data_IF_033691995458
#
_entry.id   IF_033691995458
#
_cell.length_a   1.000
_cell.length_b   1.000
_cell.length_c   1.000
_cell.angle_alpha   90.00
_cell.angle_beta   90.00
_cell.angle_gamma   90.00
#
_symmetry.space_group_name_H-M   'P 1'
#
loop_
_entity.id
_entity.type
_entity.pdbx_description
1 polymer ?
#
# COMPACT_ATOMS: atom_id res chain seq x y z
N UNK A 1 15.78 -25.64 17.81
CA UNK A 1 15.15 -24.49 17.23
C UNK A 1 16.01 -23.31 17.52
N UNK A 2 15.94 -22.44 16.31
CA UNK A 2 16.44 -20.79 16.60
C UNK A 2 15.33 -19.94 16.10
N UNK A 3 15.06 -18.72 17.09
CA UNK A 3 14.25 -17.51 16.34
C UNK A 3 15.53 -16.60 15.60
N UNK A 4 14.79 -16.56 14.25
CA UNK A 4 15.64 -15.62 13.19
C UNK A 4 14.76 -14.62 12.93
N UNK A 5 14.71 -13.30 12.55
CA UNK A 5 14.37 -12.36 11.78
C UNK A 5 14.66 -12.63 10.10
N UNK A 6 13.48 -12.56 9.52
CA UNK A 6 13.67 -11.94 8.20
C UNK A 6 14.51 -10.68 7.64
N UNK A 7 15.41 -10.58 6.95
CA UNK A 7 15.95 -9.55 6.52
C UNK A 7 16.05 -9.58 4.85
N UNK A 8 16.14 -8.29 4.11
CA UNK A 8 16.26 -7.82 2.84
C UNK A 8 16.87 -9.33 1.86
N UNK A 9 16.64 -9.59 1.34
CA UNK A 9 17.02 -10.65 -0.09
C UNK A 9 17.07 -12.25 0.96
N UNK A 10 16.21 -12.23 1.58
CA UNK A 10 15.72 -13.54 2.39
C UNK A 10 16.81 -14.09 3.21
N UNK A 11 17.76 -12.87 3.68
CA UNK A 11 18.93 -13.03 4.77
C UNK A 11 17.93 -13.29 6.11
N UNK A 12 18.67 -14.05 6.90
CA UNK A 12 18.17 -14.28 7.78
C UNK A 12 19.52 -13.58 8.78
N UNK A 13 18.25 -12.57 9.73
CA UNK A 13 18.87 -12.02 10.73
C UNK A 13 18.74 -12.54 12.04
N UNK A 14 20.25 -12.04 13.08
CA UNK A 14 19.66 -12.76 14.68
C UNK A 14 18.76 -11.93 15.10
N UNK A 15 17.86 -12.40 15.61
CA UNK A 15 16.81 -12.23 16.75
C UNK A 15 17.39 -11.97 18.00
N UNK A 16 17.19 -10.56 18.71
CA UNK A 16 17.31 -9.93 19.99
C UNK A 16 16.45 -9.71 20.47
N UNK A 17 15.75 -10.22 21.81
CA UNK A 17 14.37 -9.58 22.40
C UNK A 17 13.68 -10.63 22.82
N UNK A 18 12.41 -10.13 23.11
CA UNK A 18 11.05 -11.10 23.02
C UNK A 18 10.38 -11.20 21.84
N UNK A 19 10.01 -12.00 21.60
CA UNK A 19 8.54 -12.43 20.33
C UNK A 19 7.67 -11.00 20.66
N UNK A 20 7.08 -11.65 21.76
CA UNK A 20 5.69 -10.76 22.22
C UNK A 20 6.44 -9.26 22.02
N UNK A 21 7.49 -8.57 21.97
CA UNK A 21 7.60 -7.35 21.72
C UNK A 21 7.45 -6.82 20.19
N UNK A 22 7.51 -7.72 19.15
CA UNK A 22 7.76 -7.74 17.41
C UNK A 22 6.45 -7.38 17.54
N UNK A 23 6.42 -6.29 16.19
CA UNK A 23 5.56 -6.11 15.62
C UNK A 23 5.58 -7.35 14.48
N UNK A 24 4.35 -7.68 14.77
CA UNK A 24 3.53 -8.58 14.09
C UNK A 24 3.24 -8.76 12.45
N UNK A 25 3.42 -7.12 12.33
CA UNK A 25 2.63 -6.97 10.99
C UNK A 25 3.79 -7.49 9.95
N UNK A 26 2.94 -7.71 8.27
CA UNK A 26 3.93 -8.32 7.64
C UNK A 26 3.70 -7.01 6.12
N UNK A 27 4.54 -6.12 6.86
CA UNK A 27 4.87 -4.68 5.30
C UNK A 27 6.16 -5.21 4.45
N UNK A 28 6.11 -4.35 3.64
CA UNK A 28 7.51 -4.39 2.80
C UNK A 28 8.18 -3.28 2.70
N UNK A 29 9.41 -2.89 2.68
CA UNK A 29 9.75 -1.72 2.65
C UNK A 29 9.32 -0.74 1.18
N UNK A 30 9.59 0.04 1.29
CA UNK A 30 9.04 1.91 0.43
C UNK A 30 9.62 1.20 -1.06
N UNK A 31 8.60 0.95 -1.77
CA UNK A 31 9.25 0.77 -3.20
C UNK A 31 9.08 -0.75 -3.59
N UNK A 32 8.63 -1.46 -3.07
CA UNK A 32 8.76 -3.22 -3.15
C UNK A 32 7.38 -2.98 -3.96
N UNK A 33 7.54 -4.30 -4.84
CA UNK A 33 6.37 -4.12 -6.12
C UNK A 33 5.46 -6.17 -5.92
N UNK A 34 4.91 -5.49 -5.51
CA UNK A 34 3.87 -7.37 -5.18
C UNK A 34 3.06 -7.49 -6.49
N UNK A 35 3.23 -9.02 -6.63
CA UNK A 35 2.97 -10.04 -7.58
C UNK A 35 1.21 -9.66 -8.11
N UNK A 36 1.11 -10.40 -9.38
CA UNK A 36 -0.60 -10.43 -9.61
C UNK A 36 -0.31 -11.37 -9.94
N UNK A 37 -1.51 -12.16 -9.77
CA UNK A 37 -1.98 -13.81 -10.53
C UNK A 37 -2.56 -13.47 -11.89
N UNK A 38 -1.92 -14.19 -12.98
CA UNK A 38 -1.85 -13.97 -14.29
C UNK A 38 -3.22 -14.93 -14.45
N UNK A 39 -4.04 -15.95 -14.00
CA UNK A 39 -4.97 -16.42 -14.44
C UNK A 39 -6.38 -15.46 -13.98
N UNK A 40 -6.26 -15.09 -12.45
CA UNK A 40 -7.49 -14.49 -11.87
C UNK A 40 -7.34 -12.49 -11.77
N UNK A 41 -6.03 -12.41 -12.37
CA UNK A 41 -5.64 -10.57 -12.41
C UNK A 41 -6.16 -10.24 -10.98
N UNK A 42 -5.92 -11.13 -9.50
CA UNK A 42 -5.88 -10.77 -8.61
C UNK A 42 -4.58 -10.09 -7.67
N UNK A 43 -3.90 -9.18 -7.10
CA UNK A 43 -2.99 -9.30 -6.56
C UNK A 43 -2.38 -9.89 -5.38
N UNK A 44 -1.38 -10.49 -5.20
CA UNK A 44 -0.71 -11.45 -4.26
C UNK A 44 0.63 -10.85 -3.60
N UNK A 45 0.77 -11.09 -2.57
CA UNK A 45 1.49 -10.70 -1.59
C UNK A 45 3.08 -11.59 -1.69
N UNK A 46 3.44 -11.45 -2.53
CA UNK A 46 4.70 -11.70 -2.96
C UNK A 46 5.57 -10.68 -3.61
N UNK A 47 6.62 -10.10 -2.89
CA UNK A 47 7.29 -9.64 -3.87
C UNK A 47 8.36 -9.44 -5.17
N UNK A 48 7.99 -9.02 -6.44
CA UNK A 48 8.93 -9.25 -7.25
C UNK A 48 9.60 -8.19 -8.15
N UNK A 49 10.02 -8.18 -8.63
CA UNK A 49 10.76 -7.10 -9.60
C UNK A 49 10.09 -6.44 -10.26
N UNK A 50 10.16 -4.49 -9.79
CA UNK A 50 9.30 -4.02 -10.73
C UNK A 50 9.08 -3.91 -12.29
N UNK A 51 10.47 -4.36 -12.80
CA UNK A 51 10.21 -4.87 -14.62
C UNK A 51 9.71 -5.61 -14.88
N UNK A 52 8.94 -6.69 -13.98
CA UNK A 52 7.82 -7.70 -14.52
C UNK A 52 6.86 -7.39 -13.95
N UNK A 53 5.46 -7.87 -14.67
CA UNK A 53 3.38 -7.76 -13.95
C UNK A 53 4.06 -7.87 -12.30
N UNK A 54 3.33 -6.74 -12.21
CA UNK A 54 2.63 -6.89 -10.96
C UNK A 54 1.86 -6.14 -10.57
N UNK A 55 0.90 -5.81 -9.59
CA UNK A 55 -0.09 -5.35 -9.10
C UNK A 55 -0.10 -4.15 -8.40
N UNK A 56 0.63 -3.66 -7.08
CA UNK A 56 0.72 -3.10 -7.11
C UNK A 56 2.31 -2.57 -6.31
N UNK A 57 2.53 -1.26 -5.70
CA UNK A 57 3.57 -1.03 -5.36
C UNK A 57 3.77 -0.07 -4.22
N UNK A 58 4.62 -0.27 -3.18
CA UNK A 58 4.65 -0.01 -1.37
C UNK A 58 5.49 1.18 -1.11
N UNK A 59 4.18 2.66 -0.97
CA UNK A 59 4.72 3.84 -1.11
C UNK A 59 5.33 4.21 0.21
N UNK A 60 4.47 3.02 1.31
CA UNK A 60 5.21 3.62 3.08
C UNK A 60 4.41 2.99 3.47
N UNK A 61 4.68 3.04 4.72
CA UNK A 61 4.20 2.33 6.07
C UNK A 61 3.82 3.27 6.63
N UNK A 62 2.39 3.19 7.75
CA UNK A 62 2.12 3.68 8.60
C UNK A 62 2.06 2.58 9.96
N UNK A 63 1.95 3.25 10.91
CA UNK A 63 2.37 2.76 12.10
C UNK A 63 1.08 3.44 13.18
N UNK A 64 0.51 2.90 13.52
CA UNK A 64 -0.99 2.67 14.31
C UNK A 64 -0.43 2.64 15.86
N UNK A 65 0.24 1.96 16.16
CA UNK A 65 0.59 1.69 17.82
C UNK A 65 1.02 2.95 18.12
N UNK A 66 1.80 4.38 17.13
CA UNK A 66 2.53 5.25 17.74
C UNK A 66 1.14 6.33 17.57
N UNK A 67 0.51 5.81 17.16
CA UNK A 67 -0.96 6.83 17.07
C UNK A 67 -1.97 6.37 18.33
N UNK A 68 -1.97 5.46 18.36
CA UNK A 68 -2.99 5.08 18.85
C UNK A 68 -2.52 3.36 20.28
N UNK A 69 -2.15 4.60 21.19
CA UNK A 69 -0.79 3.45 22.03
C UNK A 69 -2.32 3.32 23.23
N UNK A 70 -2.93 3.42 23.09
CA UNK A 70 -4.46 3.21 24.10
C UNK A 70 -5.04 1.64 23.64
N UNK A 71 -5.02 1.69 22.49
CA UNK A 71 -5.55 0.09 21.57
C UNK A 71 -5.98 0.21 20.40
N UNK A 72 -6.96 -0.66 19.94
CA UNK A 72 -6.75 -0.77 18.34
C UNK A 72 -8.24 0.71 18.32
N UNK A 73 -8.03 1.30 17.65
CA UNK A 73 -9.27 2.58 17.29
C UNK A 73 -10.40 1.70 16.42
N UNK A 74 -11.56 2.54 16.05
CA UNK A 74 -12.94 2.10 15.45
C UNK A 74 -12.06 2.33 13.90
N UNK A 75 -12.85 1.47 13.22
CA UNK A 75 -12.38 1.27 11.70
C UNK A 75 -12.33 2.72 10.64
N UNK A 76 -13.42 3.32 11.52
CA UNK A 76 -13.40 4.90 10.49
C UNK A 76 -12.70 5.78 11.24
N UNK A 77 -11.46 5.58 12.55
CA UNK A 77 -10.63 6.53 13.01
C UNK A 77 -9.66 5.64 12.41
N UNK A 78 -9.34 4.88 12.23
CA UNK A 78 -8.10 3.91 11.37
C UNK A 78 -8.10 4.70 9.94
N UNK A 79 -9.21 4.11 9.25
CA UNK A 79 -9.55 4.76 7.81
C UNK A 79 -8.92 5.58 7.58
N UNK A 80 -9.27 7.37 8.06
CA UNK A 80 -9.39 8.36 8.19
C UNK A 80 -7.64 8.55 8.48
N UNK A 81 -7.45 8.42 9.47
CA UNK A 81 -5.64 8.58 10.09
C UNK A 81 -4.72 7.59 8.73
N UNK A 82 -5.12 6.16 8.45
CA UNK A 82 -4.15 6.00 7.43
C UNK A 82 -4.59 6.17 6.16
N UNK A 83 -5.58 7.07 5.49
CA UNK A 83 -5.78 7.61 4.22
C UNK A 83 -4.69 8.91 4.21
N UNK A 84 -5.18 9.85 5.09
CA UNK A 84 -4.17 11.54 5.49
C UNK A 84 -2.53 10.84 5.42
N UNK A 85 -2.10 9.77 6.14
CA UNK A 85 -0.79 9.68 6.23
C UNK A 85 -0.56 9.05 4.59
N UNK A 86 -1.54 8.09 4.29
CA UNK A 86 -0.75 6.72 2.87
C UNK A 86 -0.77 8.23 1.82
N UNK A 87 -1.74 9.06 1.61
CA UNK A 87 -1.80 9.96 0.47
C UNK A 87 -0.55 10.94 0.55
N UNK A 88 0.11 11.33 1.78
CA UNK A 88 1.35 12.28 2.11
C UNK A 88 2.22 11.06 1.56
N UNK A 89 2.51 10.44 2.08
CA UNK A 89 3.62 9.39 1.76
C UNK A 89 3.42 9.07 0.23
N UNK A 90 2.63 8.64 -0.10
CA UNK A 90 2.66 8.30 -2.14
C UNK A 90 2.81 10.01 -2.51
N UNK A 91 2.45 10.51 -1.99
CA UNK A 91 2.75 12.12 -3.12
C UNK A 91 4.26 12.38 -2.85
N UNK A 92 4.67 12.06 -1.59
CA UNK A 92 6.17 12.19 -1.66
C UNK A 92 6.98 11.18 -2.03
N UNK A 93 6.53 10.12 -2.05
CA UNK A 93 7.49 8.75 -3.03
C UNK A 93 7.20 9.02 -4.44
N UNK A 94 6.01 9.59 -4.86
CA UNK A 94 6.00 9.95 -6.62
C UNK A 94 6.32 11.46 -7.02
N UNK A 95 6.62 12.59 -5.84
CA UNK A 95 7.57 13.58 -6.20
C UNK A 95 8.69 13.54 -7.61
N UNK A 96 8.10 14.39 -8.59
CA UNK A 96 7.68 15.83 -8.51
C UNK A 96 5.71 15.32 -9.11
N UNK A 97 5.52 14.47 -9.29
CA UNK A 97 3.93 13.39 -9.72
C UNK A 97 3.36 13.40 -8.24
N UNK A 98 2.14 14.13 -8.35
CA UNK A 98 1.34 13.62 -7.03
C UNK A 98 0.15 12.28 -7.75
N UNK A 99 -0.03 11.61 -6.46
CA UNK A 99 -1.68 10.58 -7.14
C UNK A 99 -2.37 10.77 -7.50
N UNK A 100 -3.01 12.03 -7.19
CA UNK A 100 -4.17 12.74 -7.88
C UNK A 100 -3.88 13.02 -9.19
N UNK A 101 -2.83 13.53 -9.85
CA UNK A 101 -2.66 13.84 -11.15
C UNK A 101 -2.31 12.42 -12.26
N UNK A 102 -2.35 10.97 -11.55
CA UNK A 102 -2.25 9.46 -12.21
C UNK A 102 -3.90 9.20 -11.66
N UNK A 103 -4.26 7.93 -12.77
CA UNK A 103 -4.96 7.26 -12.72
C UNK A 103 -4.78 5.92 -11.67
N UNK A 104 -3.83 6.13 -10.88
CA UNK A 104 -3.56 5.22 -9.82
C UNK A 104 -4.13 5.41 -8.46
N UNK A 105 -4.48 4.44 -7.93
CA UNK A 105 -5.60 4.61 -6.47
C UNK A 105 -4.60 4.50 -5.13
N UNK A 106 -4.65 4.99 -4.01
CA UNK A 106 -4.58 4.50 -3.03
C UNK A 106 -4.76 2.98 -2.70
N UNK A 107 -3.99 2.15 -1.64
CA UNK A 107 -4.35 0.65 -1.52
C UNK A 107 -4.07 0.70 0.02
N UNK A 108 -4.98 0.53 0.61
CA UNK A 108 -4.60 -0.32 2.27
C UNK A 108 -5.67 -1.09 3.05
N UNK A 109 -5.04 -1.60 3.75
CA UNK A 109 -6.04 -2.33 4.75
C UNK A 109 -5.99 -1.57 6.06
N UNK A 110 -7.08 -1.80 7.02
CA UNK A 110 -7.32 -1.57 8.41
C UNK A 110 -6.42 -2.44 9.18
N UNK A 111 -6.23 -2.45 10.39
CA UNK A 111 -5.80 -3.54 11.56
C UNK A 111 -6.94 -4.44 12.13
N UNK A 112 -7.44 -5.49 11.86
CA UNK A 112 -8.37 -5.98 12.91
C UNK A 112 -8.12 -6.18 13.85
N UNK A 113 -8.87 -6.79 15.00
CA UNK A 113 -8.61 -6.81 16.24
C UNK A 113 -7.88 -8.11 16.76
N UNK A 114 -7.89 -9.61 15.75
CA UNK A 114 -7.27 -11.08 15.82
C UNK A 114 -5.85 -10.02 15.64
N UNK A 115 -5.15 -9.26 14.33
CA UNK A 115 -4.02 -9.11 14.12
C UNK A 115 -3.65 -8.05 14.88
N UNK A 116 -4.25 -7.12 15.74
CA UNK A 116 -3.99 -6.30 16.97
C UNK A 116 -3.46 -6.93 17.98
N UNK A 117 -4.11 -8.07 18.55
CA UNK A 117 -4.00 -8.78 19.57
C UNK A 117 -2.35 -10.21 19.54
N UNK A 118 -2.56 -10.10 18.16
CA UNK A 118 -1.25 -10.62 17.96
C UNK A 118 -0.24 -10.16 17.77
N UNK A 119 -0.01 -8.74 17.61
CA UNK A 119 0.75 -7.70 17.55
C UNK A 119 1.06 -7.04 16.60
N UNK A 120 0.34 -7.31 15.74
CA UNK A 120 0.44 -6.00 14.09
C UNK A 120 0.04 -4.97 14.16
N UNK A 121 0.74 -3.94 14.36
CA UNK A 121 0.58 -2.38 14.50
C UNK A 121 0.47 -1.59 13.18
N UNK A 122 1.33 -2.52 12.10
CA UNK A 122 1.78 -1.32 11.15
C UNK A 122 0.97 -2.07 9.75
N UNK A 123 0.58 -0.88 8.70
CA UNK A 123 0.18 -1.22 7.36
C UNK A 123 0.87 -0.46 6.37
N UNK A 124 0.71 -1.28 5.03
CA UNK A 124 1.54 -0.77 3.73
C UNK A 124 0.51 0.20 3.37
N UNK A 125 0.94 1.35 2.89
CA UNK A 125 0.56 2.44 1.84
C UNK A 125 0.92 1.54 0.39
N UNK A 126 -0.16 1.29 -0.41
CA UNK A 126 -0.02 0.81 -1.88
C UNK A 126 -0.46 1.56 -2.79
N UNK A 127 0.24 1.80 -4.37
CA UNK A 127 -0.62 2.27 -5.08
C UNK A 127 -0.42 1.00 -6.53
N UNK A 128 -1.83 1.00 -6.94
CA UNK A 128 -2.16 0.11 -8.07
C UNK A 128 -3.73 0.76 -8.99
N UNK A 129 -3.79 -0.08 -9.70
CA UNK A 129 -4.75 0.36 -10.58
C UNK A 129 -5.97 -0.57 -10.68
N UNK A 130 -7.10 -0.80 -9.92
CA UNK A 130 -8.45 -1.44 -9.94
C UNK A 130 -9.06 -1.11 -11.42
N UNK A 131 -9.65 -2.03 -12.17
CA UNK A 131 -10.54 -2.25 -13.35
C UNK A 131 -12.09 -2.89 -12.46
N UNK A 132 -12.77 -2.27 -13.12
CA UNK A 132 -14.26 -1.76 -13.29
C UNK A 132 -15.10 -3.61 -13.18
N UNK A 133 -14.60 -4.37 -13.44
CA UNK A 133 -14.77 -6.04 -13.03
C UNK A 133 -14.22 -6.48 -11.93
N UNK A 134 -13.69 -6.24 -11.07
CA UNK A 134 -13.07 -6.40 -9.84
C UNK A 134 -11.81 -7.10 -9.48
N UNK A 135 -11.31 -6.72 -11.64
CA UNK A 135 -9.95 -7.72 -11.42
C UNK A 135 -8.57 -6.03 -11.52
N UNK A 136 -7.31 -6.36 -11.50
CA UNK A 136 -6.36 -5.22 -11.15
C UNK A 136 -6.00 -5.04 -12.68
N UNK A 137 -5.14 -4.20 -12.54
CA UNK A 137 -4.52 -3.42 -13.71
C UNK A 137 -3.08 -4.51 -13.43
N UNK A 138 -2.70 -4.96 -14.77
CA UNK A 138 -1.01 -5.07 -14.71
C UNK A 138 -0.18 -4.01 -14.86
N UNK A 139 0.59 -3.77 -13.99
CA UNK A 139 2.12 -2.82 -13.35
C UNK A 139 3.25 -3.34 -14.30
N UNK A 140 3.85 -2.62 -14.98
CA UNK A 140 5.28 -2.62 -15.39
C UNK A 140 5.88 -1.65 -14.93
N UNK A 141 7.48 -1.27 -14.35
CA UNK A 141 8.00 -0.72 -14.11
C UNK A 141 7.90 -0.17 -12.58
N UNK A 142 8.40 0.68 -12.21
CA UNK A 142 8.45 1.35 -10.67
C UNK A 142 7.59 2.66 -10.96
N UNK A 143 6.63 3.15 -10.67
CA UNK A 143 6.18 4.52 -10.48
C UNK A 143 6.88 6.18 -10.04
N UNK A 144 8.34 5.41 -9.99
CA UNK A 144 9.20 6.43 -10.26
C UNK A 144 10.03 6.51 -11.41
N UNK A 145 9.66 5.50 -11.82
CA UNK A 145 10.42 5.37 -13.74
C UNK A 145 9.11 5.38 -14.65
N UNK A 146 8.93 4.93 -16.01
CA UNK A 146 8.54 4.69 -16.95
C UNK A 146 7.37 3.64 -17.17
N UNK A 147 6.91 3.79 -15.46
CA UNK A 147 5.54 3.03 -15.39
C UNK A 147 4.62 2.80 -16.53
N UNK A 148 3.87 1.67 -16.71
CA UNK A 148 3.02 1.17 -17.28
C UNK A 148 1.84 0.66 -16.75
N UNK A 149 0.68 1.19 -16.63
CA UNK A 149 -0.30 0.63 -16.47
C UNK A 149 -0.84 -0.38 -17.86
N UNK A 150 -1.84 -1.28 -17.93
CA UNK A 150 -2.04 -2.24 -18.86
C UNK A 150 -1.52 -2.11 -20.01
N UNK A 151 0.38 -2.15 -19.97
CA UNK A 151 0.69 -1.35 -21.28
C UNK A 151 0.78 -0.16 -22.13
N UNK A 152 -0.07 1.24 -21.45
CA UNK A 152 -0.04 2.06 -21.53
C UNK A 152 0.37 2.94 -20.55
N UNK A 153 0.97 4.38 -20.66
CA UNK A 153 1.47 5.47 -19.74
C UNK A 153 0.26 5.59 -18.35
N UNK A 154 0.65 5.81 -17.55
CA UNK A 154 -0.50 6.60 -16.55
C UNK A 154 -1.02 8.13 -17.07
N UNK A 155 -2.07 7.95 -16.83
CA UNK A 155 -3.15 9.13 -17.66
C UNK A 155 -3.72 10.18 -16.54
N UNK A 156 -3.84 11.70 -16.62
CA UNK A 156 -4.39 11.89 -15.28
C UNK A 156 -5.82 11.71 -15.42
N UNK A 157 -6.65 11.21 -14.16
CA UNK A 157 -8.06 11.50 -14.79
C UNK A 157 -8.94 12.74 -15.26
N UNK A 158 -9.95 12.50 -16.01
CA UNK A 158 -10.45 13.45 -16.74
C UNK A 158 -11.12 14.52 -15.50
N UNK A 159 -10.89 15.67 -16.11
CA UNK A 159 -11.35 16.97 -15.27
C UNK A 159 -12.80 16.30 -15.04
N UNK A 160 -12.98 17.00 -13.43
CA UNK A 160 -14.51 17.32 -12.98
C UNK A 160 -15.35 17.98 -13.60
N UNK A 161 -16.59 17.59 -13.92
CA UNK A 161 -17.59 18.29 -14.86
C UNK A 161 -17.79 19.69 -14.02
N UNK A 162 -17.83 21.26 -14.43
CA UNK A 162 -18.15 22.11 -13.88
C UNK A 162 -19.56 21.88 -13.25
N UNK A 163 -20.55 21.64 -13.32
CA UNK A 163 -21.50 21.33 -12.81
C UNK A 163 -21.60 20.48 -11.65
N UNK A 164 -20.87 19.76 -11.42
CA UNK A 164 -20.48 19.07 -10.05
C UNK A 164 -19.96 19.87 -9.22
N UNK A 165 -18.95 21.09 -9.77
CA UNK A 165 -18.67 21.92 -8.74
C UNK A 165 -19.18 23.19 -7.68
N UNK A 166 -20.65 22.84 -8.52
CA UNK A 166 -21.90 24.26 -8.52
C UNK A 166 -23.16 23.91 -7.49
N UNK A 167 -23.01 22.08 -6.79
CA UNK A 167 -24.37 22.17 -5.96
C UNK A 167 -23.92 22.33 -4.74
N UNK A 168 -24.74 22.94 -4.12
CA UNK A 168 -25.02 23.75 -3.07
C UNK A 168 -24.85 22.11 -1.87
N UNK A 169 -24.14 22.69 -1.32
CA UNK A 169 -23.57 21.78 0.25
C UNK A 169 -24.53 21.45 0.87
N UNK A 170 -25.32 20.41 1.41
CA UNK A 170 -26.35 19.62 1.72
C UNK A 170 -26.16 20.37 3.72
#
# INVERSE_FOLDING_TARGET
>A
CGLQLQGPGNQQLIFKGRVADLDQSKVWPTGTCLGIDPATNQPNDTPVDCSVPHAMEVTGTVNLGERFPGGLPIDADQDAFIKEVCNSLTDAYLAPARLRDTTLTLIYNTVSLPSWAAGSRQISCNIGATLGNGGWATLINTAKGPLLVNGQPPVPPPPIPEERLNLPLP
#
